data_IF_790155008348
#
_entry.id   IF_790155008348
#
_cell.length_a   1.000
_cell.length_b   1.000
_cell.length_c   1.000
_cell.angle_alpha   90.00
_cell.angle_beta   90.00
_cell.angle_gamma   90.00
#
_symmetry.space_group_name_H-M   'P 1'
#
loop_
_entity.id
_entity.type
_entity.pdbx_description
1 polymer ?
#
# COMPACT_ATOMS: atom_id res chain seq x y z
N UNK A 1 2.73 1.39 7.88
CA UNK A 1 1.98 0.39 8.18
C UNK A 1 0.96 0.47 6.72
N UNK A 2 0.48 -0.89 6.33
CA UNK A 2 -0.58 -1.27 4.88
C UNK A 2 -1.44 -2.24 5.36
N UNK A 3 -2.59 -2.66 4.78
CA UNK A 3 -3.02 -3.61 5.48
C UNK A 3 -4.52 -2.98 6.43
N UNK A 4 -4.41 -1.61 6.43
CA UNK A 4 -5.28 -1.00 7.39
C UNK A 4 -7.24 -1.16 6.70
N UNK A 5 -7.85 -1.52 7.71
CA UNK A 5 -8.99 -1.57 7.45
C UNK A 5 -9.49 -0.47 6.16
N UNK A 6 -10.16 -0.78 5.26
CA UNK A 6 -10.90 -0.22 4.14
C UNK A 6 -9.73 0.50 3.48
N UNK A 7 -8.66 0.26 3.24
CA UNK A 7 -7.56 0.60 2.73
C UNK A 7 -7.41 0.11 1.11
N UNK A 8 -7.18 1.31 0.30
CA UNK A 8 -7.17 0.76 -1.23
C UNK A 8 -5.68 0.92 -1.74
N UNK A 9 -5.81 0.09 -2.90
CA UNK A 9 -4.18 -0.01 -3.49
C UNK A 9 -3.59 1.35 -4.13
N UNK A 10 -4.90 2.46 -4.28
CA UNK A 10 -4.50 3.93 -4.41
C UNK A 10 -3.99 5.27 -3.16
N UNK A 11 -4.15 4.35 -2.33
CA UNK A 11 -3.91 4.98 -0.61
C UNK A 11 -2.70 4.68 -0.54
N UNK A 12 -2.69 3.38 -1.08
CA UNK A 12 -1.18 2.44 -0.41
C UNK A 12 -0.03 3.39 -1.17
N UNK A 13 -0.59 3.79 -2.81
CA UNK A 13 0.35 4.21 -3.74
C UNK A 13 0.43 5.70 -3.43
N UNK A 14 -0.39 6.12 -2.56
CA UNK A 14 0.14 7.40 -1.98
C UNK A 14 0.70 7.39 -0.78
N UNK A 15 0.70 6.64 0.18
CA UNK A 15 1.72 6.42 1.27
C UNK A 15 3.11 6.33 0.62
N UNK A 16 3.51 5.52 -0.55
CA UNK A 16 4.72 5.04 -1.18
C UNK A 16 5.44 6.35 -1.78
N UNK A 17 4.16 7.48 -2.33
CA UNK A 17 4.80 9.01 -2.73
C UNK A 17 5.32 9.92 -2.08
N UNK A 18 4.25 9.51 -0.76
CA UNK A 18 4.80 10.49 0.94
C UNK A 18 6.13 10.22 1.35
N UNK A 19 6.56 8.63 1.16
CA UNK A 19 7.60 8.05 1.64
C UNK A 19 9.04 8.97 0.68
N UNK A 20 8.78 9.06 -0.76
CA UNK A 20 9.66 8.87 -1.82
C UNK A 20 9.83 10.52 -1.85
N UNK A 21 9.07 11.41 -1.06
CA UNK A 21 8.86 12.71 -0.97
C UNK A 21 9.97 13.14 0.43
N UNK A 22 9.11 12.25 0.96
CA UNK A 22 9.90 12.85 2.65
C UNK A 22 11.82 12.58 2.66
N UNK A 23 12.16 11.32 1.57
CA UNK A 23 13.75 10.75 1.29
C UNK A 23 13.86 10.38 3.28
N UNK A 24 13.52 9.40 4.10
CA UNK A 24 13.70 9.23 4.94
C UNK A 24 15.24 8.34 4.98
N UNK A 25 15.92 8.31 5.86
CA UNK A 25 17.10 7.53 5.83
C UNK A 25 16.56 5.99 6.02
N UNK A 26 15.78 5.57 6.94
CA UNK A 26 15.16 4.41 7.36
C UNK A 26 13.67 4.21 6.87
N UNK A 27 12.73 3.27 6.60
CA UNK A 27 11.50 2.75 6.34
C UNK A 27 11.52 1.28 6.66
N UNK A 28 10.19 1.37 7.91
CA UNK A 28 9.82 0.02 8.41
C UNK A 28 8.26 0.10 7.82
N UNK A 29 8.54 -1.02 7.11
CA UNK A 29 6.63 -1.11 6.87
C UNK A 29 6.26 -2.63 7.55
N UNK A 30 5.26 -2.58 8.14
CA UNK A 30 4.68 -3.27 9.25
C UNK A 30 2.79 -3.67 8.45
N UNK A 31 2.12 -5.03 8.75
CA UNK A 31 0.76 -5.01 8.38
C UNK A 31 0.24 -4.68 9.73
N UNK A 32 -1.23 -4.36 9.06
CA UNK A 32 -2.03 -4.05 10.85
C UNK A 32 -2.57 -5.67 10.78
N UNK A 33 -2.51 -5.39 12.25
CA UNK A 33 -3.10 -6.70 12.81
C UNK A 33 -4.19 -6.26 13.76
N UNK A 34 -5.95 -6.39 13.26
CA UNK A 34 -6.79 -6.23 14.42
C UNK A 34 -6.63 -6.86 16.14
N UNK A 35 -5.70 -6.08 16.70
CA UNK A 35 -5.53 -6.27 18.00
C UNK A 35 -6.71 -6.68 18.62
N UNK A 36 -7.44 -7.42 19.61
CA UNK A 36 -8.71 -7.60 20.29
C UNK A 36 -8.70 -6.53 21.19
N UNK A 37 -9.59 -6.42 21.86
CA UNK A 37 -10.28 -5.26 22.64
C UNK A 37 -9.96 -3.81 21.55
N UNK A 38 -9.63 -3.57 20.94
CA UNK A 38 -9.23 -2.18 19.99
C UNK A 38 -10.42 -1.85 19.71
N UNK A 39 -10.99 -0.06 19.12
CA UNK A 39 -11.56 0.76 18.53
C UNK A 39 -11.30 -0.28 16.80
N UNK A 40 -10.32 -0.33 16.11
CA UNK A 40 -9.98 -0.79 15.26
C UNK A 40 -10.48 -2.05 14.85
N UNK A 41 -10.28 -3.01 16.07
CA UNK A 41 -10.75 -4.65 15.87
C UNK A 41 -12.17 -4.54 15.67
N UNK A 42 -12.99 -3.84 16.75
CA UNK A 42 -14.55 -3.75 16.68
C UNK A 42 -14.84 -3.29 15.48
N UNK A 43 -14.50 -2.25 14.73
CA UNK A 43 -14.44 -1.65 13.65
C UNK A 43 -14.65 -2.87 12.36
N UNK A 44 -13.26 -4.24 12.24
CA UNK A 44 -12.89 -4.44 11.52
C UNK A 44 -14.08 -5.93 11.73
N UNK A 45 -14.95 -6.18 13.21
CA UNK A 45 -16.00 -7.31 13.58
C UNK A 45 -17.07 -6.85 13.03
N UNK A 46 -17.12 -5.44 12.87
CA UNK A 46 -18.93 -4.83 12.65
C UNK A 46 -18.70 -4.63 11.33
N UNK A 47 -17.57 -4.91 11.00
CA UNK A 47 -17.74 -4.76 9.06
C UNK A 47 -17.43 -6.11 8.33
N UNK A 48 -17.77 -7.09 9.07
CA UNK A 48 -17.31 -8.30 8.53
C UNK A 48 -15.74 -8.36 7.49
N UNK A 49 -14.72 -7.94 8.49
CA UNK A 49 -13.46 -7.69 7.96
C UNK A 49 -12.16 -8.65 8.19
N UNK A 50 -13.30 -9.17 9.62
CA UNK A 50 -11.60 -10.40 9.92
C UNK A 50 -11.68 -11.60 9.36
N UNK A 51 -10.70 -11.76 8.71
CA UNK A 51 -10.50 -13.10 8.24
C UNK A 51 -10.06 -14.06 9.41
N UNK A 52 -10.11 -15.76 8.75
CA UNK A 52 -9.53 -16.98 9.68
C UNK A 52 -7.85 -16.58 10.20
N UNK A 53 -7.45 -16.16 8.92
CA UNK A 53 -5.96 -16.50 8.85
C UNK A 53 -4.86 -15.68 10.56
N UNK A 54 -4.19 -16.69 10.50
CA UNK A 54 -3.71 -16.36 11.44
C UNK A 54 -1.96 -16.05 11.07
N UNK A 55 -1.30 -14.81 11.72
CA UNK A 55 -0.28 -13.77 11.14
C UNK A 55 0.61 -13.57 12.22
N UNK A 56 1.48 -14.41 12.46
CA UNK A 56 2.42 -14.39 13.56
C UNK A 56 2.96 -13.02 13.98
N UNK A 57 3.26 -12.30 13.09
CA UNK A 57 4.26 -10.92 13.07
C UNK A 57 3.57 -9.98 11.79
N UNK A 58 3.44 -8.87 12.39
CA UNK A 58 3.18 -7.96 11.79
C UNK A 58 4.21 -7.57 10.32
N UNK A 59 5.29 -8.18 10.43
CA UNK A 59 6.53 -8.17 9.30
C UNK A 59 6.72 -9.15 8.48
N UNK A 60 5.49 -9.88 8.53
CA UNK A 60 5.21 -10.94 7.26
C UNK A 60 4.84 -10.76 5.86
N UNK A 61 3.87 -9.23 5.92
CA UNK A 61 3.20 -8.73 4.84
C UNK A 61 1.64 -9.42 4.60
N UNK A 62 1.65 -10.52 5.40
CA UNK A 62 -0.13 -10.76 5.38
C UNK A 62 -0.72 -9.95 6.26
N UNK A 63 -2.15 -10.11 5.90
CA UNK A 63 -2.79 -9.37 6.47
C UNK A 63 -4.35 -9.87 6.91
N UNK A 64 -4.70 -10.44 8.21
CA UNK A 64 -5.87 -10.88 8.88
C UNK A 64 -7.30 -10.16 8.63
N UNK A 65 -7.13 -9.07 7.36
CA UNK A 65 -8.31 -9.00 7.50
C UNK A 65 -8.90 -9.41 5.73
N UNK A 66 -10.11 -9.47 5.16
CA UNK A 66 -10.52 -9.39 3.90
C UNK A 66 -10.47 -8.59 3.14
N UNK A 67 -9.80 -7.97 2.42
CA UNK A 67 -9.55 -6.79 1.49
C UNK A 67 -10.50 -6.28 0.67
N UNK A 68 -10.93 -5.26 0.81
CA UNK A 68 -11.62 -4.74 -0.30
C UNK A 68 -11.48 -5.58 -1.72
N UNK A 69 -10.15 -4.90 -2.22
CA UNK A 69 -9.16 -4.99 -3.23
C UNK A 69 -8.11 -5.99 -2.78
N UNK A 70 -8.50 -7.29 -3.49
CA UNK A 70 -7.78 -8.21 -3.76
C UNK A 70 -7.57 -8.50 -5.02
N UNK A 71 -6.15 -9.57 -4.95
CA UNK A 71 -5.51 -9.82 -6.46
C UNK A 71 -3.79 -9.41 -6.70
N UNK A 72 -3.42 -10.16 -7.49
CA UNK A 72 -1.80 -9.88 -7.73
C UNK A 72 -0.91 -8.34 -7.79
N UNK A 73 -1.88 -7.65 -7.93
CA UNK A 73 -1.35 -6.15 -8.07
C UNK A 73 -1.41 -5.40 -6.63
N UNK A 74 -2.52 -5.57 -6.53
CA UNK A 74 -3.11 -5.40 -4.92
C UNK A 74 -1.81 -5.85 -3.93
N UNK A 75 -1.81 -6.49 -4.01
CA UNK A 75 -0.78 -7.87 -3.05
C UNK A 75 1.26 -7.06 -3.65
N UNK A 76 1.20 -7.02 -4.96
CA UNK A 76 2.59 -6.99 -5.55
C UNK A 76 2.68 -5.18 -4.69
N UNK A 77 1.71 -4.11 -4.73
CA UNK A 77 1.72 -3.20 -4.66
C UNK A 77 2.19 -2.89 -2.97
N UNK A 78 1.38 -3.67 -2.11
CA UNK A 78 1.45 -3.90 -0.58
C UNK A 78 2.75 -4.75 -0.18
N UNK A 79 2.86 -5.42 -0.25
CA UNK A 79 4.70 -6.09 -0.80
C UNK A 79 5.80 -5.21 -1.37
N UNK A 80 5.33 -3.90 -2.57
CA UNK A 80 6.67 -3.58 -3.15
C UNK A 80 6.72 -2.59 -2.29
N UNK A 81 6.42 -2.18 -1.31
CA UNK A 81 6.37 -0.81 -0.62
C UNK A 81 7.82 -0.09 -1.02
N UNK A 82 8.92 -0.82 -0.45
CA UNK A 82 10.34 -0.56 -0.32
C UNK A 82 10.83 -0.38 -2.01
N UNK A 83 10.69 -1.40 -2.61
CA UNK A 83 11.40 -0.82 -4.29
C UNK A 83 10.36 -0.04 -5.07
N UNK A 84 9.10 0.34 -4.66
CA UNK A 84 8.02 1.54 -5.31
C UNK A 84 8.76 2.65 -4.66
N UNK A 85 8.96 3.01 -3.26
CA UNK A 85 9.38 4.16 -2.61
C UNK A 85 10.90 4.34 -3.56
N UNK A 86 11.66 3.56 -3.70
CA UNK A 86 13.00 3.75 -4.46
C UNK A 86 12.79 4.16 -5.70
N UNK A 87 11.54 3.70 -6.49
CA UNK A 87 11.59 4.67 -8.16
C UNK A 87 11.11 5.53 -8.11
N UNK A 88 9.82 5.69 -6.91
CA UNK A 88 9.61 7.29 -7.16
C UNK A 88 10.60 8.00 -6.75
N UNK A 89 11.59 7.83 -5.55
CA UNK A 89 12.75 8.74 -4.90
C UNK A 89 13.55 9.10 -6.44
N UNK A 90 13.42 8.07 -7.19
CA UNK A 90 14.29 8.37 -8.23
C UNK A 90 13.75 8.82 -9.92
N UNK A 91 12.29 8.60 -9.39
CA UNK A 91 11.61 10.00 -10.74
C UNK A 91 11.52 11.78 -10.26
N UNK A 92 11.04 11.47 -8.67
CA UNK A 92 11.28 12.82 -8.46
C UNK A 92 12.57 13.51 -8.34
N UNK A 93 13.74 12.74 -8.59
CA UNK A 93 15.12 13.06 -8.44
C UNK A 93 15.69 13.31 -9.99
N UNK A 94 14.96 13.45 -10.63
CA UNK A 94 14.68 14.30 -12.40
C UNK A 94 15.23 16.03 -12.23
N UNK A 95 16.42 16.17 -13.06
CA UNK A 95 16.42 17.98 -12.87
C UNK A 95 15.24 18.75 -13.77
N UNK A 96 14.61 17.96 -14.92
CA UNK A 96 12.88 18.39 -15.53
C UNK A 96 11.91 18.03 -14.43
N UNK A 97 11.14 19.07 -13.70
CA UNK A 97 9.92 19.16 -13.28
C UNK A 97 9.25 18.55 -14.02
N UNK A 98 9.39 18.74 -15.34
CA UNK A 98 8.56 18.26 -16.79
C UNK A 98 8.63 16.67 -16.78
N UNK A 99 9.59 16.29 -16.89
CA UNK A 99 10.06 14.78 -17.11
C UNK A 99 10.00 13.98 -15.76
N UNK A 100 9.65 14.80 -15.08
CA UNK A 100 9.15 13.98 -13.46
C UNK A 100 8.20 14.04 -13.02
N UNK A 101 7.25 15.40 -13.40
CA UNK A 101 5.23 14.49 -13.78
C UNK A 101 5.16 13.53 -14.47
N UNK A 102 5.66 13.89 -15.72
CA UNK A 102 5.24 12.98 -16.57
C UNK A 102 5.63 11.60 -16.38
N UNK A 103 6.54 11.26 -15.91
CA UNK A 103 7.31 9.75 -15.56
C UNK A 103 6.26 9.11 -14.31
N UNK A 104 6.05 10.35 -13.11
CA UNK A 104 5.30 9.76 -12.04
C UNK A 104 3.62 9.29 -13.00
N UNK A 105 3.31 10.27 -13.71
CA UNK A 105 1.89 10.49 -14.44
C UNK A 105 1.99 8.87 -15.24
N UNK A 106 2.74 8.96 -15.54
CA UNK A 106 2.91 7.25 -16.65
C UNK A 106 3.03 6.19 -15.95
N UNK A 107 3.53 6.01 -14.78
CA UNK A 107 4.09 4.81 -13.32
C UNK A 107 2.63 4.72 -13.02
N UNK A 108 2.18 6.04 -12.47
CA UNK A 108 0.96 6.05 -11.80
C UNK A 108 -0.36 5.60 -12.44
N UNK A 109 -0.20 6.00 -13.97
CA UNK A 109 -1.33 5.46 -15.04
C UNK A 109 -1.16 3.36 -14.98
N UNK A 110 0.25 2.99 -15.25
CA UNK A 110 0.53 1.99 -14.96
C UNK A 110 0.13 0.87 -13.93
N UNK A 111 0.53 1.60 -12.85
CA UNK A 111 0.01 0.85 -11.57
C UNK A 111 -1.13 0.49 -11.63
N UNK A 112 -2.14 1.54 -11.73
CA UNK A 112 -3.56 1.77 -11.51
C UNK A 112 -4.20 1.76 -12.73
N UNK A 113 -3.96 1.90 -13.99
CA UNK A 113 -4.84 1.00 -15.22
C UNK A 113 -5.03 0.01 -14.98
N UNK A 114 -3.73 -1.09 -14.62
CA UNK A 114 -3.96 -2.30 -14.51
C UNK A 114 -5.00 -3.12 -13.44
N UNK A 115 -5.24 -2.19 -12.27
CA UNK A 115 -6.27 -2.09 -11.30
C UNK A 115 -7.87 -1.72 -11.99
N UNK A 116 -8.35 -1.44 -12.42
CA UNK A 116 -9.63 -1.54 -13.36
C UNK A 116 -10.04 -2.76 -13.71
N UNK A 117 -10.74 -3.61 -13.14
CA UNK A 117 -11.28 -4.83 -13.68
C UNK A 117 -12.02 -4.16 -15.06
N UNK A 118 -11.89 -5.20 -16.58
CA UNK A 118 -12.38 -4.94 -16.85
C UNK A 118 -13.95 -5.91 -16.69
N UNK A 119 -14.84 -5.01 -16.72
CA UNK A 119 -16.68 -5.20 -16.69
C UNK A 119 -17.14 -6.65 -17.35
#
# INVERSE_FOLDING_TARGET
MTGLPLETTSMVLDTIKLNARCRPNTIQVSTFIPYPNTKLHELCARKGLLSDEQVDSIFEGRTPLVMEEEGPIADTVRAGVLPLVGLYRRLYSFSSERLARWSVMLVDRLVLSRLVPQA
#
